data_IF_314758727884
#
_entry.id   IF_314758727884
#
_cell.length_a   1.000
_cell.length_b   1.000
_cell.length_c   1.000
_cell.angle_alpha   90.00
_cell.angle_beta   90.00
_cell.angle_gamma   90.00
#
_symmetry.space_group_name_H-M   'P 1'
#
loop_
_entity.id
_entity.type
_entity.pdbx_description
1 polymer ?
#
# COMPACT_ATOMS: atom_id res chain seq x y z
N UNK A 1 -6.39 2.86 -2.11
CA UNK A 1 -6.42 1.21 -2.87
C UNK A 1 -5.32 0.97 -3.87
N UNK A 2 -5.22 -0.21 -4.26
CA UNK A 2 -3.55 -0.64 -5.38
C UNK A 2 -4.74 -0.72 -6.49
N UNK A 3 -5.19 0.31 -7.29
CA UNK A 3 -6.13 -0.45 -8.42
C UNK A 3 -5.34 -0.64 -9.54
N UNK A 4 -4.92 -1.81 -9.52
CA UNK A 4 -5.19 -2.07 -11.50
C UNK A 4 -6.71 -2.37 -11.65
N UNK A 5 -6.76 -1.75 -13.21
CA UNK A 5 -7.71 -2.22 -13.94
C UNK A 5 -7.97 -3.87 -13.84
N UNK A 6 -8.07 -4.50 -12.90
CA UNK A 6 -8.78 -6.02 -13.04
C UNK A 6 -9.69 -5.70 -11.66
N UNK A 7 -10.86 -6.69 -12.36
CA UNK A 7 -11.93 -7.01 -11.35
C UNK A 7 -11.92 -7.28 -10.31
N UNK A 8 -12.46 -6.59 -9.38
CA UNK A 8 -12.69 -7.14 -7.68
C UNK A 8 -13.01 -8.62 -7.58
N UNK A 9 -12.47 -9.51 -7.24
CA UNK A 9 -12.59 -11.07 -7.13
C UNK A 9 -11.55 -12.19 -6.70
N UNK A 10 -11.89 -13.03 -6.66
CA UNK A 10 -10.95 -14.09 -6.43
C UNK A 10 -9.68 -13.84 -6.90
N UNK A 11 -9.52 -13.90 -7.81
CA UNK A 11 -7.98 -13.46 -9.14
C UNK A 11 -7.04 -12.57 -8.51
N UNK A 12 -7.51 -11.57 -7.70
CA UNK A 12 -7.26 -10.49 -7.38
C UNK A 12 -6.12 -10.74 -5.95
N UNK A 13 -7.76 -11.36 -5.12
CA UNK A 13 -6.95 -12.06 -3.57
C UNK A 13 -6.00 -13.42 -3.90
N UNK A 14 -5.82 -14.32 -4.88
CA UNK A 14 -4.66 -14.91 -5.04
C UNK A 14 -3.36 -14.09 -5.60
N UNK A 15 -3.76 -13.52 -6.60
CA UNK A 15 -2.47 -12.50 -6.82
C UNK A 15 -1.71 -11.84 -5.43
N UNK A 16 -2.72 -10.94 -4.46
CA UNK A 16 -2.14 -10.62 -3.67
C UNK A 16 -1.57 -11.14 -2.52
N UNK A 17 -2.26 -12.75 -2.06
CA UNK A 17 -1.93 -13.12 -0.70
C UNK A 17 -0.69 -14.29 -1.04
N UNK A 18 -0.73 -15.02 -2.67
CA UNK A 18 -0.04 -16.32 -3.09
C UNK A 18 0.96 -15.85 -3.97
N UNK A 19 0.56 -14.64 -4.89
CA UNK A 19 1.95 -13.97 -5.87
C UNK A 19 2.67 -12.89 -5.12
N UNK A 20 2.71 -12.08 -4.08
CA UNK A 20 2.88 -11.45 -3.51
C UNK A 20 2.65 -9.69 -4.14
N UNK A 21 1.72 -9.65 -4.74
CA UNK A 21 1.31 -8.40 -5.56
C UNK A 21 1.39 -7.16 -4.90
N UNK A 22 1.97 -6.24 -4.97
CA UNK A 22 1.92 -5.25 -3.85
C UNK A 22 1.76 -4.04 -5.01
N UNK A 23 1.22 -2.47 -4.14
CA UNK A 23 1.29 -1.27 -5.38
C UNK A 23 2.90 -1.08 -5.97
N UNK A 24 2.77 -0.93 -6.94
CA UNK A 24 3.83 0.09 -7.64
C UNK A 24 4.43 1.16 -7.28
N UNK A 25 5.67 0.83 -6.52
CA UNK A 25 6.56 2.64 -6.38
C UNK A 25 6.42 3.51 -7.08
N UNK A 26 6.04 4.52 -7.17
CA UNK A 26 5.84 5.63 -7.83
C UNK A 26 7.37 6.12 -7.90
N UNK A 27 8.08 6.21 -8.97
CA UNK A 27 9.68 7.12 -9.07
C UNK A 27 9.82 8.22 -8.35
N UNK A 28 10.69 8.83 -7.49
CA UNK A 28 10.85 9.63 -6.85
C UNK A 28 9.49 10.04 -5.09
N UNK A 29 9.58 8.35 -4.91
CA UNK A 29 9.00 8.28 -4.00
C UNK A 29 10.05 8.52 -2.68
N UNK A 30 9.93 8.96 -1.90
CA UNK A 30 11.40 8.96 -0.55
C UNK A 30 11.79 7.82 -0.32
N UNK A 31 13.12 7.40 0.13
CA UNK A 31 13.85 6.17 0.53
C UNK A 31 12.98 5.72 2.03
N UNK A 32 13.28 6.41 2.80
CA UNK A 32 12.88 6.63 3.82
C UNK A 32 10.90 5.48 4.09
N UNK A 33 9.80 6.00 3.13
CA UNK A 33 8.42 5.88 3.03
C UNK A 33 8.48 4.65 2.20
N UNK A 34 9.46 4.36 0.88
CA UNK A 34 9.73 2.85 0.35
C UNK A 34 10.08 1.56 1.25
N UNK A 35 10.88 2.16 1.95
CA UNK A 35 11.50 1.05 3.40
C UNK A 35 10.49 0.86 4.44
N UNK A 36 9.53 1.63 4.83
CA UNK A 36 8.48 1.53 5.51
C UNK A 36 7.33 1.02 5.12
N UNK A 37 7.09 1.05 3.54
CA UNK A 37 5.61 0.59 3.09
C UNK A 37 6.25 -1.37 2.64
N UNK A 38 7.60 -1.48 2.11
CA UNK A 38 8.50 -2.62 2.21
C UNK A 38 8.07 -3.80 3.49
N UNK A 39 8.60 -2.84 4.46
CA UNK A 39 8.29 -3.64 5.99
C UNK A 39 6.80 -4.08 6.50
N UNK A 40 5.57 -2.81 6.44
CA UNK A 40 4.06 -3.29 6.50
C UNK A 40 3.98 -4.37 5.11
N UNK A 41 4.79 -4.66 4.11
CA UNK A 41 4.10 -5.71 3.02
C UNK A 41 5.01 -6.80 3.73
N UNK A 42 5.41 -6.98 4.45
CA UNK A 42 5.96 -8.46 4.77
C UNK A 42 5.09 -9.87 4.67
N UNK A 43 5.44 -10.79 3.98
CA UNK A 43 4.14 -11.66 3.51
C UNK A 43 4.04 -12.75 4.84
N UNK A 44 5.44 -12.68 5.84
CA UNK A 44 5.00 -13.18 7.01
C UNK A 44 4.64 -12.03 8.24
N UNK A 45 3.28 -12.00 9.16
CA UNK A 45 2.67 -11.27 9.92
C UNK A 45 3.13 -10.48 10.90
N UNK A 46 4.34 -11.42 10.82
CA UNK A 46 5.07 -11.80 12.87
C UNK A 46 6.34 -10.28 12.27
N UNK A 47 6.71 -10.16 11.03
CA UNK A 47 7.46 -9.13 10.67
C UNK A 47 7.23 -8.26 9.91
N UNK A 48 5.60 -7.91 10.35
CA UNK A 48 5.30 -6.08 9.85
C UNK A 48 5.74 -5.89 11.69
N UNK A 49 5.39 -4.30 10.85
CA UNK A 49 5.69 -3.62 12.18
C UNK A 49 3.79 -3.04 12.98
N UNK A 50 4.22 -3.16 14.26
CA UNK A 50 2.88 -3.48 14.74
C UNK A 50 2.49 -1.53 14.92
N UNK A 51 1.33 -1.12 14.96
CA UNK A 51 0.93 0.26 15.46
C UNK A 51 1.90 1.22 15.77
N UNK A 52 2.29 0.38 17.06
CA UNK A 52 3.53 1.39 17.89
C UNK A 52 4.86 1.36 16.97
N UNK A 53 5.36 0.38 16.51
CA UNK A 53 6.52 0.99 16.15
C UNK A 53 6.36 2.03 15.10
N UNK A 54 5.20 1.69 14.01
CA UNK A 54 4.84 3.05 12.63
C UNK A 54 4.30 3.82 13.70
N UNK A 55 4.44 4.36 14.80
CA UNK A 55 4.24 5.54 15.64
C UNK A 55 5.39 6.45 15.89
N UNK A 56 6.00 5.16 16.65
CA UNK A 56 7.80 5.57 16.76
C UNK A 56 8.49 5.86 15.63
N UNK A 57 8.47 5.08 14.26
CA UNK A 57 8.97 5.69 12.93
C UNK A 57 8.92 7.09 12.91
N UNK A 58 7.24 7.63 12.65
CA UNK A 58 6.83 9.05 12.61
C UNK A 58 7.23 9.54 13.32
N UNK A 59 7.19 9.53 14.78
CA UNK A 59 8.04 10.39 15.36
C UNK A 59 9.39 10.66 15.30
N UNK A 60 10.03 9.71 14.98
CA UNK A 60 11.38 9.86 14.23
C UNK A 60 11.72 10.81 13.46
N UNK A 61 10.86 10.66 12.32
CA UNK A 61 10.73 11.66 10.90
C UNK A 61 10.63 12.79 11.26
N UNK A 62 9.11 13.11 11.99
CA UNK A 62 8.93 14.42 12.39
C UNK A 62 10.14 15.78 13.32
N UNK A 63 11.17 14.53 13.93
CA UNK A 63 12.15 15.45 14.78
C UNK A 63 13.73 14.90 13.77
N UNK A 64 13.28 14.56 12.02
CA UNK A 64 14.26 14.94 11.48
C UNK A 64 14.48 15.90 10.15
N UNK A 65 14.94 16.69 10.34
CA UNK A 65 14.65 17.81 9.17
C UNK A 65 14.84 17.36 7.60
N UNK A 66 16.32 16.64 7.83
CA UNK A 66 16.19 15.90 6.42
C UNK A 66 15.22 15.46 5.71
N UNK A 67 14.90 13.88 6.77
CA UNK A 67 13.44 13.47 6.37
C UNK A 67 12.43 14.22 5.99
N UNK A 68 12.06 15.07 6.82
CA UNK A 68 11.18 16.03 6.29
C UNK A 68 10.66 17.28 5.23
N UNK A 69 12.19 17.30 4.96
CA UNK A 69 12.62 17.74 3.73
C UNK A 69 12.49 17.02 1.94
N UNK A 70 12.95 15.64 2.82
CA UNK A 70 12.87 14.71 1.20
C UNK A 70 11.30 14.58 1.12
N UNK A 71 10.62 14.04 2.29
CA UNK A 71 8.75 14.01 2.10
C UNK A 71 8.57 15.00 1.59
N UNK A 72 8.53 16.33 1.76
CA UNK A 72 7.98 17.53 1.31
C UNK A 72 8.37 17.77 -0.36
N UNK A 73 9.57 17.74 -0.22
CA UNK A 73 10.37 18.13 -2.05
C UNK A 73 8.67 16.79 -2.87
N UNK A 74 8.75 15.25 -2.26
CA UNK A 74 7.87 14.65 -3.19
C UNK A 74 6.38 14.55 -3.30
N UNK A 75 5.78 15.73 -2.43
CA UNK A 75 4.34 15.88 -2.27
C UNK A 75 4.45 16.31 -4.14
N UNK A 76 5.08 17.61 -4.20
CA UNK A 76 4.59 17.76 -6.10
C UNK A 76 4.71 16.79 -6.82
N UNK A 77 5.50 15.91 -6.68
CA UNK A 77 6.14 14.52 -7.55
C UNK A 77 4.43 13.79 -7.60
N UNK A 78 4.09 13.94 -6.64
CA UNK A 78 2.77 12.60 -6.22
C UNK A 78 1.32 13.98 -6.80
N UNK A 79 1.52 14.59 -6.34
CA UNK A 79 0.24 15.63 -7.01
C UNK A 79 0.32 15.72 -8.68
N UNK A 80 0.84 15.57 -9.16
CA UNK A 80 1.19 15.42 -10.96
C UNK A 80 0.68 13.58 -10.86
N UNK A 81 0.86 12.47 -10.23
CA UNK A 81 0.73 11.36 -10.40
C UNK A 81 -1.08 11.46 -10.08
N UNK A 82 -1.70 11.60 -8.93
CA UNK A 82 -2.74 11.33 -9.10
C UNK A 82 -3.94 12.04 -9.77
N UNK A 83 -3.48 13.03 -10.11
CA UNK A 83 -3.99 13.57 -11.90
C UNK A 83 -4.17 12.75 -12.86
N UNK A 84 -3.06 11.92 -12.56
CA UNK A 84 -2.82 10.62 -14.01
C UNK A 84 -3.87 9.44 -13.85
N UNK A 85 -3.69 9.04 -12.46
CA UNK A 85 -4.31 7.79 -11.86
C UNK A 85 -5.86 7.19 -11.31
N UNK A 86 -6.14 8.72 -11.42
CA UNK A 86 -7.68 8.60 -10.55
C UNK A 86 -8.53 8.23 -11.72
N UNK A 87 -8.67 7.73 -12.36
CA UNK A 87 -10.13 7.10 -13.25
C UNK A 87 -10.99 6.99 -11.71
N UNK A 88 -12.37 7.79 -11.64
CA UNK A 88 -12.99 7.81 -10.76
C UNK A 88 -13.97 6.30 -10.69
N UNK A 89 -13.55 5.03 -9.96
CA UNK A 89 -14.18 4.22 -9.57
C UNK A 89 -15.34 4.76 -8.68
N UNK A 90 -16.80 3.77 -8.91
CA UNK A 90 -17.50 3.94 -8.57
C UNK A 90 -17.44 3.25 -7.08
N UNK A 91 -17.67 4.59 -5.89
CA UNK A 91 -17.88 4.12 -4.40
C UNK A 91 -18.18 2.69 -3.78
N UNK A 92 -19.24 3.05 -4.61
CA UNK A 92 -19.14 1.30 -4.00
C UNK A 92 -18.57 -0.08 -3.81
N UNK A 93 -17.34 -0.21 -4.95
CA UNK A 93 -16.70 -0.91 -4.74
C UNK A 93 -15.35 -1.00 -3.48
N UNK A 94 -15.68 0.21 -2.38
CA UNK A 94 -15.01 0.62 -1.26
C UNK A 94 -16.00 -0.04 -0.25
N UNK A 95 -16.87 -0.81 -0.59
CA UNK A 95 -18.02 -1.17 0.44
C UNK A 95 -17.38 -2.93 0.74
N UNK A 96 -17.68 -2.66 2.61
CA UNK A 96 -17.27 -4.06 3.12
C UNK A 96 -18.14 -5.52 2.29
N UNK A 97 -16.78 -6.45 1.57
CA UNK A 97 -18.09 -7.33 0.90
C UNK A 97 -17.36 -8.96 1.72
N UNK A 98 -18.21 -9.84 1.99
CA UNK A 98 -18.26 -10.90 2.53
C UNK A 98 -17.39 -12.11 1.98
N UNK A 99 -16.22 -12.37 2.13
CA UNK A 99 -15.59 -13.19 1.44
C UNK A 99 -16.28 -14.35 1.84
N UNK A 100 -16.54 -15.25 0.76
CA UNK A 100 -16.90 -16.23 0.73
C UNK A 100 -16.08 -17.53 1.36
N UNK A 101 -15.92 -18.13 2.23
CA UNK A 101 -14.87 -19.17 2.56
C UNK A 101 -15.42 -20.66 1.93
N UNK A 102 -14.54 -20.73 0.48
CA UNK A 102 -15.21 -22.01 -0.22
C UNK A 102 -13.88 -22.92 0.16
N UNK A 103 -14.31 -23.91 1.06
CA UNK A 103 -12.97 -25.18 1.50
C UNK A 103 -12.59 -25.86 0.14
N UNK A 104 -12.84 -26.08 -0.80
CA UNK A 104 -12.74 -26.51 -1.80
C UNK A 104 -11.48 -26.33 -3.06
N UNK A 105 -10.05 -25.54 -2.19
CA UNK A 105 -9.24 -25.25 -2.68
C UNK A 105 -7.92 -26.03 -2.37
N UNK A 106 -8.38 -27.24 -1.59
CA UNK A 106 -7.54 -27.84 -1.26
C UNK A 106 -7.82 -29.62 -1.83
N UNK A 107 -9.10 -29.70 -2.42
CA UNK A 107 -8.86 -30.32 -3.56
C UNK A 107 -7.95 -30.75 -4.69
#
# INVERSE_FOLDING_TARGET
PVFYDREFGQQLQLQICRNNLRPTIIEGSPQCYINLMKKCWESEPDNRPSSLEIREIFTKWQNDETILLELDKSKDILKNVKDMQMQAYPEVIYTSKFINYTTSLYQ
#
